data_IF_149634789748
#
_entry.id   IF_149634789748
#
_cell.length_a   1.000
_cell.length_b   1.000
_cell.length_c   1.000
_cell.angle_alpha   90.00
_cell.angle_beta   90.00
_cell.angle_gamma   90.00
#
_symmetry.space_group_name_H-M   'P 1'
#
loop_
_entity.id
_entity.type
_entity.pdbx_description
1 polymer ?
#
# COMPACT_ATOMS: atom_id res chain seq x y z
N UNK A 1 37.60 28.68 -37.77
CA UNK A 1 37.34 27.38 -39.05
C UNK A 1 37.73 25.65 -38.48
N UNK A 2 38.82 25.60 -37.56
CA UNK A 2 38.67 24.13 -36.15
C UNK A 2 37.99 23.76 -36.17
N UNK A 3 36.94 24.72 -35.41
CA UNK A 3 36.15 24.09 -34.50
C UNK A 3 35.24 23.25 -35.12
N UNK A 4 34.61 23.66 -36.14
CA UNK A 4 33.89 23.12 -36.95
C UNK A 4 34.12 21.70 -37.62
N UNK A 5 35.34 21.18 -37.64
CA UNK A 5 35.91 19.93 -38.45
C UNK A 5 35.91 19.14 -36.73
N UNK A 6 36.50 19.66 -35.98
CA UNK A 6 36.51 18.93 -34.76
C UNK A 6 34.97 18.44 -34.49
N UNK A 7 33.63 19.18 -34.62
CA UNK A 7 32.33 18.95 -33.97
C UNK A 7 32.33 17.69 -35.21
N UNK A 8 32.62 17.88 -36.23
CA UNK A 8 32.37 17.07 -37.30
C UNK A 8 32.71 15.41 -37.27
N UNK A 9 34.07 15.21 -36.69
CA UNK A 9 34.72 14.34 -36.39
C UNK A 9 34.63 13.79 -35.19
N UNK A 10 34.13 14.43 -34.05
CA UNK A 10 33.22 13.93 -32.96
C UNK A 10 32.07 12.76 -33.10
N UNK A 11 31.45 13.45 -34.22
CA UNK A 11 29.73 13.27 -34.14
C UNK A 11 30.04 11.95 -35.47
N UNK A 12 30.65 11.84 -35.88
CA UNK A 12 31.57 10.48 -36.95
C UNK A 12 32.04 9.48 -36.35
N UNK A 13 32.54 9.66 -35.23
CA UNK A 13 33.40 8.70 -34.13
C UNK A 13 32.27 8.19 -33.62
N UNK A 14 30.92 9.12 -32.74
CA UNK A 14 29.88 8.46 -32.04
C UNK A 14 28.98 7.65 -32.99
N UNK A 15 28.82 8.01 -34.34
CA UNK A 15 27.94 7.37 -35.15
C UNK A 15 28.41 6.11 -35.25
N UNK A 16 29.56 5.78 -35.66
CA UNK A 16 30.14 4.33 -35.67
C UNK A 16 30.62 3.65 -34.66
N UNK A 17 30.54 4.34 -33.34
CA UNK A 17 30.10 3.15 -32.25
C UNK A 17 29.09 3.05 -31.83
N UNK A 18 27.59 3.34 -32.36
CA UNK A 18 26.59 3.58 -32.11
C UNK A 18 25.97 2.41 -33.58
N UNK A 19 26.93 1.95 -34.50
CA UNK A 19 26.70 1.16 -35.98
C UNK A 19 27.35 -0.03 -34.78
N UNK A 20 28.65 0.00 -34.22
CA UNK A 20 28.99 -1.03 -34.12
C UNK A 20 28.50 -1.89 -32.66
N UNK A 21 27.37 -1.18 -32.03
CA UNK A 21 26.76 -1.66 -30.73
C UNK A 21 25.71 -2.41 -31.41
N UNK A 22 25.11 -1.82 -32.62
CA UNK A 22 24.10 -2.05 -32.79
C UNK A 22 24.09 -3.54 -34.12
N UNK A 23 24.96 -3.81 -34.57
CA UNK A 23 25.47 -4.85 -35.28
C UNK A 23 25.51 -6.38 -34.96
N UNK A 24 26.04 -6.25 -33.14
CA UNK A 24 25.99 -7.08 -32.65
C UNK A 24 25.62 -8.07 -31.58
N UNK A 25 24.48 -8.25 -31.47
CA UNK A 25 23.55 -9.48 -31.36
C UNK A 25 23.03 -10.37 -32.08
N UNK A 26 23.72 -11.18 -32.78
CA UNK A 26 23.20 -12.65 -33.36
C UNK A 26 22.90 -13.75 -32.08
N UNK A 27 21.33 -13.92 -32.76
CA UNK A 27 19.66 -14.54 -31.96
C UNK A 27 20.95 -16.33 -32.13
N UNK A 28 20.63 -16.94 -30.69
CA UNK A 28 20.94 -18.31 -30.38
C UNK A 28 19.40 -18.71 -30.20
N UNK A 29 18.57 -19.29 -31.14
CA UNK A 29 17.93 -20.08 -30.88
C UNK A 29 17.74 -21.71 -30.47
N UNK A 30 16.68 -22.15 -29.41
CA UNK A 30 16.51 -23.38 -29.05
C UNK A 30 17.12 -24.00 -27.69
N UNK A 31 16.86 -24.98 -26.84
CA UNK A 31 15.14 -25.19 -27.11
C UNK A 31 14.55 -25.75 -25.52
N UNK A 32 13.24 -25.58 -26.02
CA UNK A 32 12.25 -25.71 -24.38
C UNK A 32 12.35 -27.23 -24.03
N UNK A 33 12.73 -27.13 -22.48
CA UNK A 33 12.69 -28.11 -21.91
C UNK A 33 12.37 -27.58 -20.24
N UNK A 34 11.28 -28.50 -20.04
CA UNK A 34 10.41 -28.04 -18.70
C UNK A 34 11.14 -28.11 -17.44
N UNK A 35 10.80 -27.06 -16.84
CA UNK A 35 9.88 -27.34 -15.06
C UNK A 35 9.70 -26.24 -15.15
N UNK A 36 8.35 -25.99 -15.18
CA UNK A 36 7.28 -25.30 -14.49
C UNK A 36 7.28 -25.27 -13.02
N UNK A 37 7.46 -25.09 -12.46
CA UNK A 37 7.14 -24.53 -11.04
C UNK A 37 6.01 -24.08 -11.34
N UNK A 38 5.14 -24.73 -11.19
CA UNK A 38 3.55 -24.37 -10.80
C UNK A 38 3.50 -23.41 -9.41
N UNK A 39 4.04 -22.47 -9.41
CA UNK A 39 4.12 -21.15 -8.26
C UNK A 39 2.13 -21.68 -8.54
N UNK A 40 1.87 -22.30 -7.28
CA UNK A 40 0.89 -22.73 -7.11
C UNK A 40 0.34 -21.05 -6.02
N UNK A 41 -0.18 -19.73 -7.02
CA UNK A 41 -0.61 -18.66 -6.22
C UNK A 41 -1.42 -19.25 -5.07
N UNK A 42 -1.11 -19.19 -4.00
CA UNK A 42 -1.64 -19.60 -2.52
C UNK A 42 -3.13 -19.31 -2.67
N UNK A 43 -4.25 -20.27 -2.72
CA UNK A 43 -5.49 -20.50 -3.31
C UNK A 43 -6.64 -19.03 -2.05
N UNK A 44 -6.49 -18.16 -3.44
CA UNK A 44 -7.57 -17.00 -2.95
C UNK A 44 -6.49 -16.15 -2.30
N UNK A 45 -5.50 -16.12 -2.20
CA UNK A 45 -4.69 -14.75 -1.94
C UNK A 45 -4.98 -13.44 -3.13
N UNK A 46 -5.18 -12.31 -2.92
CA UNK A 46 -5.25 -11.76 -4.27
C UNK A 46 -3.28 -10.68 -4.16
N UNK A 47 -3.39 -10.59 -5.51
CA UNK A 47 -2.07 -10.00 -5.54
C UNK A 47 -2.36 -8.44 -5.21
N UNK A 48 -1.47 -7.32 -4.49
CA UNK A 48 -2.15 -6.04 -4.56
C UNK A 48 -0.90 -5.27 -5.84
N UNK A 49 0.42 -5.98 -5.66
CA UNK A 49 1.85 -5.43 -6.28
C UNK A 49 2.95 -5.95 -5.94
N UNK A 50 4.61 -5.67 -6.65
CA UNK A 50 5.48 -5.61 -6.16
C UNK A 50 6.09 -4.84 -4.93
N UNK A 51 6.54 -5.31 -4.37
CA UNK A 51 7.44 -5.52 -2.90
C UNK A 51 7.55 -3.71 -2.85
N UNK A 52 8.64 -3.92 -3.56
CA UNK A 52 9.79 -3.02 -3.81
C UNK A 52 8.44 -1.50 -4.39
N UNK A 53 8.16 -1.48 -5.00
CA UNK A 53 6.81 -0.91 -5.75
C UNK A 53 6.31 0.18 -4.47
N UNK A 54 5.61 -0.85 -3.52
CA UNK A 54 5.11 -0.70 -2.47
C UNK A 54 5.75 0.09 -1.30
N UNK A 55 7.18 -0.31 -1.08
CA UNK A 55 8.32 0.49 0.06
C UNK A 55 8.68 1.72 -0.72
N UNK A 56 8.24 1.93 -1.83
CA UNK A 56 9.00 3.07 -2.31
C UNK A 56 8.04 4.16 -2.05
N UNK A 57 6.78 3.54 -2.14
CA UNK A 57 5.63 4.80 -2.24
C UNK A 57 5.02 4.54 -0.93
N UNK A 58 5.30 4.16 0.01
CA UNK A 58 4.85 3.83 1.41
C UNK A 58 3.35 3.33 1.59
N UNK A 59 2.71 3.60 0.65
CA UNK A 59 1.06 2.72 0.65
C UNK A 59 0.63 2.84 -0.73
N UNK A 60 -0.49 1.88 -0.77
CA UNK A 60 -0.88 1.40 -2.54
C UNK A 60 -2.81 1.15 -1.19
N UNK A 61 -3.25 1.49 -2.48
CA UNK A 61 -4.62 0.98 -2.66
C UNK A 61 -5.29 -0.23 -3.81
N UNK A 62 -5.93 -1.01 -3.44
CA UNK A 62 -6.61 -2.25 -4.08
C UNK A 62 -7.86 -2.46 -3.63
N UNK A 63 -8.52 -3.29 -4.77
CA UNK A 63 -9.75 -3.97 -4.10
C UNK A 63 -9.25 -5.78 -4.25
N UNK A 64 -10.06 -6.22 -2.82
CA UNK A 64 -9.95 -6.95 -2.67
C UNK A 64 -11.15 -7.94 -2.36
N UNK A 65 -11.76 -8.73 -3.52
CA UNK A 65 -13.60 -8.94 -3.44
C UNK A 65 -14.62 -7.83 -3.55
N UNK A 66 -13.96 -6.68 -4.29
CA UNK A 66 -14.65 -5.89 -4.32
C UNK A 66 -14.75 -4.43 -3.17
N UNK A 67 -14.21 -5.01 -2.02
CA UNK A 67 -13.82 -4.10 -0.98
C UNK A 67 -12.29 -3.33 -1.22
N UNK A 68 -12.45 -2.35 -1.18
CA UNK A 68 -11.23 -1.33 -0.94
C UNK A 68 -10.56 -1.43 0.45
N UNK A 69 -8.90 -1.70 -0.03
CA UNK A 69 -8.07 -1.99 1.54
C UNK A 69 -6.68 -1.23 0.99
N UNK A 70 -6.74 -0.35 1.74
CA UNK A 70 -5.20 0.58 2.45
C UNK A 70 -3.81 -0.42 2.33
N UNK A 71 -3.36 -1.14 1.70
CA UNK A 71 -1.36 -1.18 2.49
C UNK A 71 -0.40 0.30 2.71
N UNK A 72 -0.64 -0.56 3.81
CA UNK A 72 0.91 0.78 4.20
C UNK A 72 2.22 -0.12 4.63
N UNK A 73 3.15 0.24 4.30
CA UNK A 73 4.76 0.12 4.59
C UNK A 73 5.39 1.07 5.46
N UNK A 74 5.53 0.71 6.56
CA UNK A 74 5.78 1.21 7.34
C UNK A 74 6.73 0.63 8.65
N UNK A 75 7.86 1.18 8.89
CA UNK A 75 8.97 0.23 9.60
C UNK A 75 9.36 -0.87 9.17
N UNK A 76 9.66 -1.10 8.42
CA UNK A 76 9.90 -3.01 7.79
C UNK A 76 8.70 -3.30 7.83
N UNK A 77 7.39 -2.90 8.08
CA UNK A 77 6.60 -3.93 7.91
C UNK A 77 4.95 -3.48 7.23
N UNK A 78 4.54 -4.14 6.36
CA UNK A 78 3.31 -4.58 5.51
C UNK A 78 1.96 -4.56 6.69
N UNK A 79 1.22 -3.26 6.74
CA UNK A 79 -0.16 -3.31 7.38
C UNK A 79 -1.28 -2.84 6.22
N UNK A 80 -2.13 -3.84 6.24
CA UNK A 80 -3.30 -3.53 5.42
C UNK A 80 -4.73 -3.33 6.30
N UNK A 81 -5.15 -2.12 6.24
CA UNK A 81 -6.69 -1.97 6.88
C UNK A 81 -7.57 -1.92 5.16
N UNK A 82 -9.01 -1.53 5.99
CA UNK A 82 -10.12 -0.77 5.50
C UNK A 82 -9.75 0.50 4.48
N UNK A 83 -9.62 0.76 3.45
CA UNK A 83 -9.71 1.93 3.18
C UNK A 83 -10.25 3.02 3.62
N UNK A 84 -11.25 2.87 3.98
CA UNK A 84 -12.67 4.17 5.00
C UNK A 84 -12.25 4.30 6.16
N UNK A 85 -12.24 4.82 6.68
CA UNK A 85 -12.29 5.23 8.42
C UNK A 85 -13.34 4.37 8.90
N UNK A 86 -13.56 3.68 10.30
CA UNK A 86 -14.57 3.88 10.68
C UNK A 86 -15.71 4.74 11.16
N UNK A 87 -15.38 6.03 11.50
CA UNK A 87 -16.06 6.64 11.52
C UNK A 87 -17.08 7.53 10.95
N UNK A 88 -16.85 7.91 9.34
CA UNK A 88 -17.44 8.50 8.75
C UNK A 88 -17.01 8.51 7.01
N UNK A 89 -16.10 7.01 6.88
CA UNK A 89 -15.36 7.21 5.56
C UNK A 89 -14.34 7.86 5.32
N UNK A 90 -13.49 8.65 5.72
CA UNK A 90 -12.40 9.20 5.18
C UNK A 90 -11.62 8.51 4.95
N UNK A 91 -10.65 8.99 3.33
CA UNK A 91 -9.89 8.00 2.66
C UNK A 91 -8.40 7.78 3.58
N UNK A 92 -8.40 6.93 4.28
CA UNK A 92 -7.44 6.41 5.16
C UNK A 92 -5.77 6.58 4.38
N UNK A 93 -5.53 6.22 3.47
CA UNK A 93 -4.52 6.77 2.52
C UNK A 93 -4.43 7.85 2.54
N UNK A 94 -4.75 9.59 2.70
CA UNK A 94 -4.43 10.38 2.86
C UNK A 94 -4.04 11.03 4.43
N UNK A 95 -4.50 9.39 5.07
CA UNK A 95 -3.95 10.16 6.33
C UNK A 95 -2.73 10.05 6.70
N UNK A 96 -1.63 10.62 7.86
CA UNK A 96 -0.34 10.41 8.49
C UNK A 96 -0.37 9.08 9.08
N UNK A 97 0.98 8.72 9.39
CA UNK A 97 1.14 8.01 10.64
C UNK A 97 2.41 8.99 10.93
N UNK A 98 1.67 8.63 12.52
CA UNK A 98 2.15 9.26 13.82
C UNK A 98 2.43 7.86 14.71
N UNK A 99 3.41 8.09 15.31
CA UNK A 99 3.66 7.25 16.79
C UNK A 99 2.50 7.71 17.98
N UNK A 100 1.93 7.17 18.82
CA UNK A 100 1.03 7.46 19.69
C UNK A 100 1.04 6.14 20.40
N UNK A 101 1.41 6.63 21.83
CA UNK A 101 1.89 5.40 22.84
C UNK A 101 3.01 4.58 22.42
N UNK A 102 3.80 4.45 21.51
CA UNK A 102 4.46 3.85 20.96
C UNK A 102 3.53 2.65 20.00
N UNK A 103 2.84 2.85 19.27
CA UNK A 103 2.05 2.43 18.34
C UNK A 103 1.70 3.46 17.34
N UNK A 104 2.45 2.35 15.81
CA UNK A 104 2.30 3.03 14.56
C UNK A 104 0.64 3.57 14.45
N UNK A 105 0.38 4.71 14.15
CA UNK A 105 -1.45 4.88 14.21
C UNK A 105 -1.28 5.94 12.78
N UNK A 106 -2.22 5.41 11.69
CA UNK A 106 -3.12 6.23 10.71
C UNK A 106 -4.04 7.20 11.16
N UNK A 107 -3.49 8.60 11.10
CA UNK A 107 -4.61 10.04 11.47
C UNK A 107 -5.34 10.11 10.32
N UNK A 108 -7.10 9.95 10.59
CA UNK A 108 -7.40 9.82 9.61
C UNK A 108 -7.61 11.64 8.87
N UNK A 109 -7.49 11.60 7.97
CA UNK A 109 -7.22 13.43 7.57
C UNK A 109 -8.40 13.95 7.84
N UNK A 110 -10.03 13.74 7.44
CA UNK A 110 -11.11 14.34 8.51
C UNK A 110 -11.32 14.95 9.60
N UNK A 111 -11.30 13.70 10.26
CA UNK A 111 -11.67 13.89 11.82
C UNK A 111 -10.27 13.78 12.97
N UNK A 112 -9.67 13.59 12.48
CA UNK A 112 -8.10 12.89 13.10
C UNK A 112 -8.07 12.23 14.38
N UNK A 113 -9.29 11.23 13.86
CA UNK A 113 -9.02 9.77 14.40
C UNK A 113 -8.00 8.80 14.08
N UNK A 114 -7.26 8.41 15.07
CA UNK A 114 -6.07 7.39 15.48
C UNK A 114 -6.27 6.16 15.47
N UNK A 115 -5.80 5.51 14.33
CA UNK A 115 -6.16 3.89 14.20
C UNK A 115 -5.01 3.33 14.33
N UNK A 116 -4.66 2.37 15.24
CA UNK A 116 -3.52 1.53 15.02
C UNK A 116 -3.49 0.64 13.72
N UNK A 117 -2.20 0.68 13.22
CA UNK A 117 -1.92 -0.06 11.92
C UNK A 117 -2.01 -1.37 12.05
N UNK A 118 -1.58 -1.93 13.24
CA UNK A 118 -1.16 -3.30 13.93
C UNK A 118 -2.89 -4.05 14.12
N UNK A 119 -3.53 -3.50 14.94
CA UNK A 119 -4.80 -4.00 15.52
C UNK A 119 -6.10 -3.21 14.81
N UNK A 120 -6.16 -2.36 14.38
CA UNK A 120 -7.14 -1.31 13.71
C UNK A 120 -7.56 -0.82 14.86
N UNK A 121 -7.51 -0.85 16.03
CA UNK A 121 -8.34 0.06 17.48
C UNK A 121 -7.84 1.03 16.91
N UNK A 122 -9.22 1.80 17.67
CA UNK A 122 -9.60 3.26 17.77
C UNK A 122 -8.92 4.19 18.81
N UNK A 123 -8.02 4.70 19.09
CA UNK A 123 -7.25 5.76 20.30
C UNK A 123 -7.89 6.93 20.42
N UNK A 124 -8.08 7.20 21.34
CA UNK A 124 -8.57 8.60 22.18
C UNK A 124 -7.46 8.85 23.63
N UNK A 125 -7.51 9.78 23.45
CA UNK A 125 -7.19 10.62 25.09
C UNK A 125 -8.13 10.77 25.86
N UNK A 126 -8.56 9.97 26.99
CA UNK A 126 -9.31 10.41 28.06
C UNK A 126 -8.98 10.92 29.44
N UNK A 127 -9.82 11.54 30.31
CA UNK A 127 -9.55 11.68 31.47
C UNK A 127 -10.32 11.12 32.99
N UNK A 128 -9.52 10.48 33.46
CA UNK A 128 -10.06 10.08 34.44
C UNK A 128 -10.60 11.13 35.56
N UNK A 129 -11.75 11.23 35.91
CA UNK A 129 -11.99 12.26 36.67
C UNK A 129 -12.13 12.54 38.33
N UNK A 130 -11.73 10.70 38.30
CA UNK A 130 -11.47 9.91 40.35
C UNK A 130 -10.63 10.15 40.51
N UNK A 131 -8.76 10.45 39.60
CA UNK A 131 -7.84 10.91 40.15
C UNK A 131 -7.57 12.10 40.92
N UNK A 132 -6.33 12.43 41.63
CA UNK A 132 -6.22 13.52 42.17
C UNK A 132 -6.34 14.73 41.78
N UNK A 133 -5.36 14.14 40.35
CA UNK A 133 -4.68 14.83 39.21
C UNK A 133 -4.87 14.18 38.28
N UNK A 134 -6.22 14.92 37.44
CA UNK A 134 -6.49 14.22 36.34
C UNK A 134 -5.57 14.35 35.05
N UNK A 135 -4.87 13.47 34.42
CA UNK A 135 -3.76 13.81 33.03
C UNK A 135 -4.67 13.38 32.21
N UNK A 136 -4.62 13.73 31.06
CA UNK A 136 -5.10 13.01 29.66
C UNK A 136 -4.50 12.00 29.34
N UNK A 137 -4.77 10.62 29.57
CA UNK A 137 -4.41 9.15 29.31
C UNK A 137 -4.63 8.29 27.68
N UNK A 138 -3.72 7.61 27.03
CA UNK A 138 -4.37 6.66 26.00
C UNK A 138 -5.04 5.71 26.35
N UNK A 139 -6.15 5.80 25.52
CA UNK A 139 -6.91 4.64 25.88
C UNK A 139 -7.72 4.59 24.42
N UNK A 140 -7.98 2.61 24.32
CA UNK A 140 -8.49 2.48 22.99
C UNK A 140 -9.78 2.25 23.03
N UNK A 141 -10.80 2.49 21.65
CA UNK A 141 -12.35 1.91 21.89
C UNK A 141 -12.63 0.65 21.16
N UNK A 142 -11.18 -0.39 21.33
CA UNK A 142 -11.33 -1.81 21.14
C UNK A 142 -11.19 -1.38 19.51
N UNK A 143 -10.55 -2.90 18.83
CA UNK A 143 -10.86 -2.95 17.32
C UNK A 143 -12.17 -2.45 16.73
N UNK A 144 -11.89 -0.97 15.72
CA UNK A 144 -12.85 -0.60 15.13
C UNK A 144 -12.53 -0.69 13.45
N UNK A 145 -11.07 -0.69 12.68
CA UNK A 145 -10.98 -0.70 11.72
C UNK A 145 -10.63 -1.90 11.17
N UNK A 146 -11.06 -2.68 10.49
CA UNK A 146 -10.54 -3.97 9.94
C UNK A 146 -9.23 -3.99 9.46
N UNK A 147 -8.32 -5.04 9.88
CA UNK A 147 -6.75 -5.21 9.35
C UNK A 147 -7.14 -6.14 8.38
N UNK A 148 -6.08 -6.65 7.20
CA UNK A 148 -6.20 -7.79 6.32
C UNK A 148 -4.97 -8.47 7.01
N UNK A 149 -4.97 -9.31 6.27
CA UNK A 149 -3.63 -10.35 6.33
C UNK A 149 -2.91 -10.05 5.05
N UNK A 150 -1.75 -9.50 5.62
CA UNK A 150 -0.82 -9.26 4.30
C UNK A 150 0.08 -10.63 4.12
N UNK A 151 1.04 -11.19 3.18
CA UNK A 151 1.33 -12.15 2.78
C UNK A 151 2.33 -11.67 1.75
N UNK A 152 3.86 -11.46 1.79
CA UNK A 152 5.04 -12.03 0.95
C UNK A 152 5.84 -12.96 0.72
N UNK A 153 5.59 -13.20 -0.86
CA UNK A 153 6.04 -13.83 -1.27
C UNK A 153 6.60 -13.78 -2.72
N UNK A 154 8.13 -14.01 -2.86
CA UNK A 154 8.72 -13.97 -4.05
C UNK A 154 8.59 -12.37 -4.45
N UNK A 155 8.77 -11.42 -3.58
CA UNK A 155 9.01 -10.33 -4.60
C UNK A 155 7.70 -9.24 -4.18
N UNK A 156 6.25 -10.30 -4.13
CA UNK A 156 5.09 -9.59 -4.56
C UNK A 156 3.89 -9.66 -3.19
N UNK A 157 3.66 -8.49 -2.67
CA UNK A 157 2.49 -8.41 -1.46
C UNK A 157 1.28 -8.83 -2.36
N UNK A 158 0.76 -9.69 -1.01
CA UNK A 158 -0.46 -10.19 -1.71
C UNK A 158 -1.51 -9.98 -0.23
N UNK A 159 -2.93 -9.95 -0.40
CA UNK A 159 -3.88 -9.79 0.44
C UNK A 159 -4.88 -10.59 0.68
N UNK A 160 -4.82 -11.40 2.01
CA UNK A 160 -6.08 -12.37 2.16
C UNK A 160 -7.86 -11.68 2.42
N UNK A 161 -8.50 -12.38 1.90
CA UNK A 161 -9.93 -12.37 1.83
C UNK A 161 -10.35 -11.89 3.01
N UNK A 162 -11.05 -11.12 3.58
CA UNK A 162 -11.45 -11.04 4.64
C UNK A 162 -12.21 -12.18 5.93
N UNK A 163 -11.60 -12.60 6.61
CA UNK A 163 -13.08 -13.17 7.40
C UNK A 163 -14.51 -12.23 8.05
N UNK A 164 -15.35 -12.69 7.24
CA UNK A 164 -16.38 -11.74 7.69
C UNK A 164 -17.36 -12.48 8.75
N UNK A 165 -16.85 -13.18 9.39
CA UNK A 165 -17.98 -13.87 10.20
C UNK A 165 -17.97 -13.25 11.61
N UNK A 166 -17.16 -12.10 11.82
CA UNK A 166 -17.10 -11.19 13.43
C UNK A 166 -16.98 -9.62 12.26
N UNK A 167 -17.75 -8.52 13.07
CA UNK A 167 -18.16 -7.48 11.85
C UNK A 167 -17.40 -6.20 13.16
N UNK A 168 -16.44 -5.30 12.11
CA UNK A 168 -16.07 -4.13 12.80
C UNK A 168 -16.91 -2.93 11.94
N UNK A 169 -16.75 -1.67 13.23
CA UNK A 169 -17.66 -0.74 12.68
C UNK A 169 -17.18 0.28 11.02
N UNK A 170 -16.01 -0.50 10.44
CA UNK A 170 -15.08 0.15 9.42
C UNK A 170 -15.86 -0.72 7.99
N UNK A 171 -16.70 -1.95 8.45
CA UNK A 171 -17.86 -2.75 7.65
C UNK A 171 -18.53 -2.00 6.70
N UNK A 172 -19.17 -1.26 7.01
CA UNK A 172 -20.53 -0.40 6.81
C UNK A 172 -19.82 0.41 5.82
N UNK A 173 -18.22 1.03 5.97
CA UNK A 173 -18.19 2.12 4.81
C UNK A 173 -17.55 1.31 4.11
N UNK A 174 -16.95 0.33 4.18
CA UNK A 174 -16.63 -0.86 3.38
C UNK A 174 -17.36 -1.49 2.11
N UNK A 175 -18.56 -1.87 2.65
CA UNK A 175 -19.66 -2.29 2.20
C UNK A 175 -20.15 -0.93 1.06
N UNK A 176 -20.73 0.36 1.73
CA UNK A 176 -21.21 1.32 1.46
C UNK A 176 -20.41 2.05 0.00
N UNK A 177 -19.06 1.46 0.14
CA UNK A 177 -18.09 2.32 -1.02
C UNK A 177 -17.79 0.89 -2.30
N UNK A 178 -18.31 -0.02 -2.18
CA UNK A 178 -18.03 -1.30 -2.68
C UNK A 178 -18.21 -1.37 -4.08
N UNK A 179 -19.76 -0.59 -4.04
CA UNK A 179 -20.19 -0.88 -5.50
C UNK A 179 -19.61 1.22 -5.97
N UNK A 180 -19.69 1.96 -5.35
CA UNK A 180 -19.40 3.22 -5.22
C UNK A 180 -18.52 3.81 -6.15
N UNK A 181 -18.19 3.63 -7.60
CA UNK A 181 -17.76 4.10 -8.83
C UNK A 181 -19.09 4.79 -8.70
N UNK A 182 -18.75 6.30 -9.00
CA UNK A 182 -20.13 7.24 -9.46
C UNK A 182 -21.21 7.43 -8.28
N UNK A 183 -21.05 8.12 -7.25
CA UNK A 183 -21.71 9.13 -6.69
C UNK A 183 -20.98 10.30 -7.04
N UNK A 184 -22.36 11.66 -7.77
CA UNK A 184 -21.52 12.61 -7.93
C UNK A 184 -21.32 13.71 -6.65
N UNK A 185 -20.00 14.29 -6.51
CA UNK A 185 -19.54 15.08 -5.58
C UNK A 185 -20.58 16.21 -5.39
N UNK A 186 -21.88 16.18 -4.73
CA UNK A 186 -22.72 17.17 -4.46
C UNK A 186 -21.84 18.24 -4.00
N UNK A 187 -22.17 19.54 -4.87
CA UNK A 187 -21.33 21.13 -4.75
C UNK A 187 -22.42 21.43 -4.16
#
# INVERSE_FOLDING_TARGET
MLDLVVLSLHFFLCFLIFLAIWRGHKDVDLPSSSTGTVETEPDGLILIGQEEDIKKSQRITAKVNGREVVVFYHEGKFHALDSRCYHEGGPLRLGEIEDINGQACIVCPWHKYKITLETGEGLYEGINPLEPSPTPQWQSKGVKQRIHKVTVDNGNVYVSPPDLSVSFDSDYFAEKYKNGGDLPMEK
#
